data_IF_079385175513
#
_entry.id   IF_079385175513
#
_cell.length_a   1.000
_cell.length_b   1.000
_cell.length_c   1.000
_cell.angle_alpha   90.00
_cell.angle_beta   90.00
_cell.angle_gamma   90.00
#
_symmetry.space_group_name_H-M   'P 1'
#
loop_
_entity.id
_entity.type
_entity.pdbx_description
1 polymer ?
#
# COMPACT_ATOMS: atom_id res chain seq x y z
N UNK A 1 -6.70 7.47 10.34
CA UNK A 1 -6.05 9.01 10.05
C UNK A 1 -4.77 8.56 8.96
N UNK A 2 -5.16 8.91 7.45
CA UNK A 2 -3.99 9.06 6.51
C UNK A 2 -3.05 10.02 6.69
N UNK A 3 -1.84 9.46 6.73
CA UNK A 3 -0.89 10.63 6.97
C UNK A 3 -0.63 11.21 5.87
N UNK A 4 0.18 12.77 5.37
CA UNK A 4 0.43 13.54 4.31
C UNK A 4 1.28 12.43 2.85
N UNK A 5 2.00 12.39 3.80
CA UNK A 5 2.44 10.98 2.75
C UNK A 5 2.04 10.14 1.96
N UNK A 6 1.06 9.34 2.69
CA UNK A 6 0.26 8.02 2.03
C UNK A 6 -0.33 8.99 1.19
N UNK A 7 -1.26 9.87 1.22
CA UNK A 7 -1.74 10.89 0.11
C UNK A 7 -0.96 11.00 -0.80
N UNK A 8 0.08 11.43 -1.09
CA UNK A 8 1.17 12.02 -2.26
C UNK A 8 1.54 10.55 -2.90
N UNK A 9 1.94 9.59 -1.68
CA UNK A 9 2.45 8.88 -2.49
C UNK A 9 1.40 7.91 -3.16
N UNK A 10 0.29 7.58 -2.85
CA UNK A 10 -0.84 6.81 -3.61
C UNK A 10 -1.13 7.00 -5.03
N UNK A 11 -0.85 7.69 -5.83
CA UNK A 11 -0.56 7.81 -6.88
C UNK A 11 0.13 8.44 -7.61
N UNK A 12 1.18 8.05 -6.98
CA UNK A 12 2.31 8.39 -7.49
C UNK A 12 3.00 7.58 -8.75
N UNK A 13 2.99 7.83 -9.64
CA UNK A 13 3.26 6.96 -10.66
C UNK A 13 4.62 6.73 -11.43
N UNK A 14 5.39 8.02 -11.22
CA UNK A 14 7.10 8.54 -11.75
C UNK A 14 7.16 9.32 -10.94
N UNK A 15 9.14 9.17 -10.75
CA UNK A 15 9.94 8.27 -10.87
C UNK A 15 9.40 6.85 -10.27
N UNK A 16 9.92 5.44 -10.45
CA UNK A 16 9.79 4.77 -9.72
C UNK A 16 10.67 5.01 -7.90
N UNK A 17 9.84 4.37 -7.09
CA UNK A 17 10.25 4.97 -5.44
C UNK A 17 10.47 3.51 -5.32
N UNK A 18 11.50 3.74 -3.64
CA UNK A 18 11.65 2.68 -3.19
C UNK A 18 11.64 3.04 -1.81
N UNK A 19 10.05 2.16 -1.04
CA UNK A 19 10.08 2.55 0.57
C UNK A 19 11.10 1.77 1.37
N UNK A 20 12.38 2.42 1.78
CA UNK A 20 12.89 1.79 2.90
C UNK A 20 12.40 2.20 4.09
N UNK A 21 12.92 1.25 5.13
CA UNK A 21 12.10 1.27 6.36
C UNK A 21 13.24 0.40 7.51
N UNK A 22 13.55 1.88 7.80
CA UNK A 22 14.67 2.10 9.13
C UNK A 22 14.25 1.30 10.67
N UNK A 23 15.04 0.85 11.36
CA UNK A 23 14.11 0.27 12.57
C UNK A 23 14.28 1.09 13.68
N UNK A 24 13.48 2.31 13.46
CA UNK A 24 13.58 3.48 14.26
C UNK A 24 12.38 4.20 14.73
N UNK A 25 11.58 2.64 15.38
CA UNK A 25 9.94 2.84 15.69
C UNK A 25 10.44 2.82 17.09
N UNK A 26 11.28 2.58 17.80
CA UNK A 26 11.29 2.58 18.79
C UNK A 26 12.02 3.88 19.61
N UNK A 27 12.48 4.92 18.46
CA UNK A 27 13.44 6.19 18.92
C UNK A 27 12.57 7.48 18.50
N UNK A 28 12.66 8.38 19.78
CA UNK A 28 11.47 9.49 19.88
C UNK A 28 11.92 10.58 18.72
N UNK A 29 11.29 10.99 18.09
CA UNK A 29 11.55 12.14 17.15
C UNK A 29 12.16 13.39 17.72
N UNK A 30 12.39 13.39 19.08
CA UNK A 30 13.14 14.88 19.86
C UNK A 30 14.56 14.06 20.30
N UNK A 31 14.63 12.79 19.78
CA UNK A 31 16.13 12.07 20.84
C UNK A 31 17.06 12.94 19.43
N UNK A 32 17.99 13.78 20.04
CA UNK A 32 19.21 14.59 19.66
C UNK A 32 20.52 13.72 19.48
N UNK A 33 20.45 13.08 20.35
CA UNK A 33 21.72 12.06 21.07
C UNK A 33 21.97 10.59 20.28
N UNK A 34 21.22 10.28 19.31
CA UNK A 34 21.02 9.13 18.46
C UNK A 34 21.76 9.16 17.23
N UNK A 35 22.16 10.43 16.76
CA UNK A 35 22.21 10.67 15.12
C UNK A 35 22.93 9.37 14.71
N UNK A 36 24.44 9.34 15.70
CA UNK A 36 24.98 7.84 14.70
C UNK A 36 24.50 6.52 14.40
N UNK A 37 23.54 6.17 15.28
CA UNK A 37 22.61 4.97 15.14
C UNK A 37 21.96 5.31 14.13
N UNK A 38 20.99 6.38 14.08
CA UNK A 38 20.18 7.30 12.89
C UNK A 38 20.62 6.87 11.59
N UNK A 39 21.45 7.43 11.41
CA UNK A 39 22.37 7.23 10.07
C UNK A 39 22.59 5.68 9.74
N UNK A 40 23.52 5.27 11.07
CA UNK A 40 23.58 3.72 10.24
C UNK A 40 22.51 2.83 10.22
N UNK A 41 21.80 3.14 10.75
CA UNK A 41 20.39 2.62 10.36
C UNK A 41 20.02 2.47 8.91
N UNK A 42 19.86 3.87 8.33
CA UNK A 42 19.40 4.23 7.40
C UNK A 42 20.13 3.40 6.04
N UNK A 43 21.59 3.48 6.44
CA UNK A 43 22.33 2.73 5.67
C UNK A 43 21.77 1.40 5.79
N UNK A 44 22.11 1.02 6.83
CA UNK A 44 21.48 -0.53 7.02
C UNK A 44 20.19 -1.22 6.31
N UNK A 45 19.38 -0.13 6.44
CA UNK A 45 17.99 -0.19 5.76
C UNK A 45 17.83 -0.55 4.16
N UNK A 46 18.78 0.42 4.02
CA UNK A 46 19.09 1.03 2.06
C UNK A 46 19.45 -0.18 1.42
N UNK A 47 20.89 -0.24 2.03
CA UNK A 47 21.79 -1.69 1.69
C UNK A 47 20.63 -2.74 1.56
N UNK A 48 19.98 -3.10 3.01
CA UNK A 48 19.24 -4.50 2.45
C UNK A 48 17.71 -4.44 1.91
N UNK A 49 17.86 -3.13 1.35
CA UNK A 49 16.66 -3.06 0.48
C UNK A 49 17.02 -3.06 -1.37
N UNK A 50 18.04 -2.77 -1.33
CA UNK A 50 18.91 -2.53 -3.00
C UNK A 50 19.59 -4.20 -2.93
N UNK A 51 19.89 -4.64 -1.98
CA UNK A 51 19.85 -6.40 -2.01
C UNK A 51 19.13 -6.93 -2.65
N UNK A 52 17.75 -6.03 -2.16
CA UNK A 52 16.33 -7.43 -2.40
C UNK A 52 15.73 -6.97 -3.97
N UNK A 53 16.37 -5.76 -4.68
CA UNK A 53 15.91 -5.13 -6.02
C UNK A 53 16.09 -6.62 -7.12
N UNK A 54 15.17 -6.90 -7.80
CA UNK A 54 15.79 -7.36 -8.82
C UNK A 54 16.69 -6.62 -9.98
N UNK A 55 16.89 -5.78 -9.54
CA UNK A 55 17.65 -5.18 -10.61
C UNK A 55 18.62 -3.53 -10.30
N UNK A 56 18.58 -2.68 -10.90
CA UNK A 56 18.46 -1.25 -11.20
C UNK A 56 17.18 -0.91 -10.81
N UNK A 57 17.54 0.52 -9.26
CA UNK A 57 16.28 1.61 -9.26
C UNK A 57 15.34 1.85 -10.61
N UNK A 58 15.97 2.17 -11.55
CA UNK A 58 15.69 2.70 -12.81
C UNK A 58 14.85 2.05 -13.84
N UNK A 59 14.89 1.01 -13.82
CA UNK A 59 15.03 -0.60 -14.06
C UNK A 59 13.66 -0.82 -13.42
N UNK A 60 13.15 -0.51 -12.42
CA UNK A 60 11.73 -0.78 -12.39
C UNK A 60 11.12 -0.14 -12.65
N UNK A 61 9.09 -1.01 -12.41
CA UNK A 61 7.97 -0.02 -13.05
C UNK A 61 8.08 1.55 -12.60
N UNK A 62 7.40 1.79 -13.13
CA UNK A 62 6.80 3.39 -12.16
C UNK A 62 5.79 2.85 -10.95
N UNK A 63 6.48 3.35 -9.86
CA UNK A 63 5.50 3.65 -9.17
C UNK A 63 5.97 3.51 -7.43
N UNK A 64 5.80 3.10 -6.42
CA UNK A 64 5.90 2.66 -5.18
C UNK A 64 6.15 1.08 -5.09
N UNK A 65 7.29 0.98 -4.27
CA UNK A 65 8.31 -0.81 -4.26
C UNK A 65 8.29 -0.98 -3.19
N UNK A 66 8.49 -1.91 -2.44
CA UNK A 66 8.18 -3.29 -3.13
C UNK A 66 6.38 -3.04 -3.70
N UNK A 67 6.25 -3.43 -4.83
CA UNK A 67 4.72 -4.25 -5.04
C UNK A 67 5.02 -5.69 -4.77
N UNK A 68 3.60 -6.07 -4.78
CA UNK A 68 3.12 -7.33 -4.57
C UNK A 68 1.66 -7.57 -5.99
N UNK A 69 1.19 -8.81 -6.38
CA UNK A 69 0.34 -8.95 -6.50
C UNK A 69 -1.14 -9.37 -5.74
N UNK A 70 -1.80 -8.80 -5.59
CA UNK A 70 -3.06 -9.01 -5.13
C UNK A 70 -4.68 -9.73 -5.97
N UNK A 71 -5.23 -10.61 -5.51
CA UNK A 71 -6.49 -10.42 -5.91
C UNK A 71 -7.54 -10.32 -4.82
N UNK A 72 -7.62 -9.19 -5.04
CA UNK A 72 -9.77 -8.72 -4.80
C UNK A 72 -10.94 -9.76 -4.91
N UNK A 73 -11.54 -9.95 -3.64
CA UNK A 73 -13.14 -10.36 -3.52
C UNK A 73 -13.76 -9.76 -2.64
N UNK A 74 -15.05 -9.73 -2.23
CA UNK A 74 -16.04 -9.28 -1.84
C UNK A 74 -16.67 -10.82 -0.92
N UNK A 75 -16.91 -10.61 0.12
CA UNK A 75 -18.02 -11.64 0.81
C UNK A 75 -19.38 -11.13 0.78
N UNK A 76 -20.08 -11.76 -0.06
CA UNK A 76 -21.75 -10.83 -0.10
C UNK A 76 -22.56 -10.75 1.22
N UNK A 77 -22.26 -12.09 1.94
CA UNK A 77 -23.28 -12.29 3.29
C UNK A 77 -22.95 -10.53 4.08
N UNK A 78 -20.97 -10.38 4.22
CA UNK A 78 -20.41 -9.61 5.08
C UNK A 78 -20.87 -8.01 4.25
N UNK A 79 -21.12 -7.68 3.19
CA UNK A 79 -21.53 -6.84 2.45
C UNK A 79 -22.54 -5.77 2.59
N UNK A 80 -22.90 -4.88 2.87
CA UNK A 80 -24.14 -3.67 3.44
C UNK A 80 -24.57 -2.66 2.31
N UNK A 81 -23.52 -3.08 1.32
CA UNK A 81 -23.45 -1.91 0.10
C UNK A 81 -23.47 -0.30 0.19
N UNK A 82 -22.30 -0.23 1.48
CA UNK A 82 -22.14 1.58 2.09
C UNK A 82 -21.52 2.38 1.37
N UNK A 83 -20.63 1.51 -0.20
CA UNK A 83 -20.31 2.30 -1.18
C UNK A 83 -18.74 2.96 -1.20
N UNK A 84 -18.26 2.69 -0.06
CA UNK A 84 -16.96 3.36 0.34
C UNK A 84 -15.69 3.00 -0.56
N UNK A 85 -16.09 1.68 -1.24
CA UNK A 85 -15.06 0.90 -2.53
C UNK A 85 -14.91 1.77 -3.44
N UNK A 86 -16.17 1.88 -4.19
CA UNK A 86 -16.42 2.23 -5.88
C UNK A 86 -15.97 3.67 -5.71
N UNK A 87 -16.70 4.24 -4.25
CA UNK A 87 -16.19 5.82 -4.34
C UNK A 87 -14.64 6.13 -4.07
N UNK A 88 -13.96 5.14 -3.74
CA UNK A 88 -12.55 5.77 -3.32
C UNK A 88 -12.06 4.77 -4.79
N UNK A 89 -12.13 4.11 -5.40
CA UNK A 89 -11.66 3.36 -6.35
C UNK A 89 -12.05 2.96 -7.36
N UNK A 90 -13.01 3.82 -7.93
CA UNK A 90 -14.24 3.53 -8.99
C UNK A 90 -13.46 2.70 -10.07
N UNK A 91 -12.25 2.57 -10.79
CA UNK A 91 -11.69 1.50 -11.76
C UNK A 91 -11.48 0.22 -11.29
N UNK A 92 -11.74 -0.15 -9.95
CA UNK A 92 -11.79 -1.75 -9.40
C UNK A 92 -13.18 -2.14 -9.09
N UNK A 93 -13.89 -1.05 -7.95
CA UNK A 93 -15.19 -1.60 -7.81
C UNK A 93 -16.27 -1.47 -8.39
N UNK A 94 -17.14 -1.60 -8.34
CA UNK A 94 -18.80 -1.31 -9.18
C UNK A 94 -19.72 -1.80 -7.95
N UNK A 95 -20.83 -1.33 -8.66
CA UNK A 95 -21.93 -1.99 -7.80
C UNK A 95 -22.84 -2.68 -8.52
N UNK A 96 -22.90 -3.50 -7.91
CA UNK A 96 -24.30 -4.90 -8.41
C UNK A 96 -25.78 -4.25 -8.71
N UNK A 97 -26.32 -5.31 -9.31
CA UNK A 97 -27.76 -4.98 -9.91
C UNK A 97 -28.72 -5.12 -8.15
N UNK A 98 -28.51 -5.76 -7.12
CA UNK A 98 -28.85 -5.87 -5.71
C UNK A 98 -28.32 -4.84 -4.87
N UNK A 99 -27.32 -4.18 -5.44
CA UNK A 99 -26.69 -2.95 -4.46
C UNK A 99 -25.85 -3.18 -3.74
N UNK A 100 -25.22 -4.30 -4.16
CA UNK A 100 -23.90 -4.64 -3.30
C UNK A 100 -22.74 -4.33 -3.92
N UNK A 101 -21.57 -4.39 -3.25
CA UNK A 101 -20.08 -4.24 -3.91
C UNK A 101 -19.47 -5.06 -5.63
N UNK A 102 -19.22 -5.33 -5.88
CA UNK A 102 -18.69 -6.00 -6.78
C UNK A 102 -17.36 -5.48 -7.58
N UNK A 103 -16.43 -6.31 -7.60
CA UNK A 103 -14.77 -5.85 -8.09
C UNK A 103 -14.71 -6.58 -9.83
N UNK A 104 -14.36 -4.95 -10.52
CA UNK A 104 -14.45 -5.34 -11.94
C UNK A 104 -13.16 -5.49 -12.05
N UNK A 105 -12.26 -4.98 -11.45
CA UNK A 105 -10.95 -5.36 -11.69
C UNK A 105 -10.47 -6.58 -10.80
N UNK A 106 -10.49 -7.36 -10.30
CA UNK A 106 -9.75 -8.62 -9.44
C UNK A 106 -8.58 -8.37 -9.15
N UNK A 107 -7.49 -8.29 -10.35
CA UNK A 107 -5.88 -8.44 -10.26
C UNK A 107 -5.10 -6.77 -9.82
N UNK A 108 -4.95 -6.91 -8.71
CA UNK A 108 -4.09 -5.42 -8.50
C UNK A 108 -2.81 -5.87 -8.27
N UNK A 109 -2.15 -4.52 -8.65
CA UNK A 109 -0.66 -4.80 -8.30
C UNK A 109 -0.25 -3.31 -7.16
N UNK A 110 0.20 -4.10 -6.02
CA UNK A 110 -0.42 -2.98 -5.36
C UNK A 110 1.65 -2.54 -3.88
N UNK A 111 1.41 -1.08 -3.65
CA UNK A 111 2.37 -0.96 -2.55
C UNK A 111 1.98 -1.27 -1.52
N UNK A 112 2.99 -1.32 -0.49
CA UNK A 112 2.68 -1.22 1.09
C UNK A 112 1.39 -0.47 1.36
N UNK A 113 1.01 0.67 0.42
CA UNK A 113 -0.09 1.61 0.36
C UNK A 113 -1.12 0.93 -0.12
N UNK A 114 -1.44 0.10 -0.91
CA UNK A 114 -2.78 0.23 -1.75
C UNK A 114 -3.97 -0.77 -0.86
N UNK A 115 -3.83 -1.46 0.37
CA UNK A 115 -4.59 -1.94 1.01
C UNK A 115 -5.53 -1.50 2.01
N UNK A 116 -5.21 0.10 1.72
CA UNK A 116 -6.00 1.23 2.26
C UNK A 116 -7.78 0.85 2.18
N UNK A 117 -8.25 0.73 0.82
CA UNK A 117 -9.45 -0.09 0.48
C UNK A 117 -10.15 -0.72 1.07
N UNK A 118 -9.57 -1.84 1.41
CA UNK A 118 -9.79 -3.14 2.28
C UNK A 118 -9.84 -2.57 3.93
N UNK A 119 -9.02 -1.63 4.25
CA UNK A 119 -9.24 -1.00 5.66
C UNK A 119 -10.52 -0.06 5.75
N UNK A 120 -10.83 0.01 4.42
CA UNK A 120 -11.79 1.41 4.66
C UNK A 120 -13.14 0.61 4.66
N UNK A 121 -13.22 -0.73 4.42
CA UNK A 121 -14.93 -1.31 4.49
C UNK A 121 -15.26 -1.46 5.92
N UNK A 122 -16.11 -1.27 6.25
CA UNK A 122 -16.52 -0.96 7.41
C UNK A 122 -16.76 -2.52 8.27
N UNK A 123 -17.37 -3.52 7.24
CA UNK A 123 -17.80 -4.73 7.96
C UNK A 123 -16.73 -5.80 7.54
N UNK A 124 -15.47 -4.93 6.84
CA UNK A 124 -14.83 -6.41 6.77
C UNK A 124 -14.90 -7.20 5.20
N UNK A 125 -15.58 -6.71 4.51
CA UNK A 125 -16.92 -7.93 3.57
C UNK A 125 -15.11 -7.67 2.29
N UNK A 126 -14.41 -7.19 2.28
CA UNK A 126 -13.37 -6.94 1.20
C UNK A 126 -12.19 -7.83 1.61
N UNK A 127 -11.84 -8.86 1.06
CA UNK A 127 -10.30 -9.76 1.27
C UNK A 127 -9.43 -9.42 0.09
N UNK A 128 -8.13 -8.85 0.20
CA UNK A 128 -6.94 -9.32 -0.58
C UNK A 128 -5.90 -10.36 -0.05
N UNK A 129 -5.78 -11.27 -1.19
CA UNK A 129 -5.10 -12.79 -1.22
C UNK A 129 -3.63 -12.35 -1.73
N UNK A 130 -2.54 -12.60 -1.84
CA UNK A 130 -1.20 -12.50 -2.35
C UNK A 130 -1.19 -13.53 -3.15
N UNK A 131 -1.06 -13.02 -4.16
CA UNK A 131 -0.38 -14.21 -5.24
C UNK A 131 0.89 -15.00 -4.93
#
# INVERSE_FOLDING_TARGET
MSTLTEELLRDWQNPPILLVRPRVERISMFSFNRTPYLIAEGFRALNSALDRLPGALAALPPGVHPQREVVLAIEPKACIGCGICYSREPAVFGRGADGLAVVTSPRQSWSALGDRVVRACPTGAITAVQL
#
